data_IF_410530551687
#
_entry.id   IF_410530551687
#
_cell.length_a   1.000
_cell.length_b   1.000
_cell.length_c   1.000
_cell.angle_alpha   90.00
_cell.angle_beta   90.00
_cell.angle_gamma   90.00
#
_symmetry.space_group_name_H-M   'P 1'
#
loop_
_entity.id
_entity.type
_entity.pdbx_description
1 polymer ?
#
# COMPACT_ATOMS: atom_id res chain seq x y z
N UNK A 1 -23.79 -1.71 -14.79
CA UNK A 1 -23.14 -0.94 -14.03
C UNK A 1 -21.82 -0.68 -15.17
N UNK A 2 -21.60 0.88 -15.17
CA UNK A 2 -20.18 1.40 -15.91
C UNK A 2 -19.59 1.32 -14.36
N UNK A 3 -18.28 0.66 -13.93
CA UNK A 3 -17.27 1.82 -13.54
C UNK A 3 -15.80 2.38 -14.08
N UNK A 4 -15.58 3.67 -14.13
CA UNK A 4 -14.65 4.11 -14.33
C UNK A 4 -13.29 4.43 -13.37
N UNK A 5 -12.42 4.13 -14.40
CA UNK A 5 -10.91 4.45 -13.69
C UNK A 5 -10.63 6.06 -13.23
N UNK A 6 -10.30 6.60 -12.54
CA UNK A 6 -10.18 7.85 -12.11
C UNK A 6 -8.74 8.65 -12.44
N UNK A 7 -7.87 7.63 -11.77
CA UNK A 7 -6.60 7.73 -11.80
C UNK A 7 -5.36 6.84 -11.61
N UNK A 8 -4.87 6.31 -12.15
CA UNK A 8 -3.75 5.28 -11.79
C UNK A 8 -2.14 5.84 -11.63
N UNK A 9 -1.75 5.43 -10.50
CA UNK A 9 -0.03 5.46 -10.12
C UNK A 9 0.40 4.12 -9.73
N UNK A 10 1.71 4.33 -10.18
CA UNK A 10 1.89 3.40 -10.04
C UNK A 10 3.99 3.30 -9.39
N UNK A 11 4.54 2.47 -8.61
CA UNK A 11 6.04 3.05 -7.99
C UNK A 11 6.52 1.30 -8.53
N UNK A 12 7.58 1.33 -9.16
CA UNK A 12 7.93 0.10 -9.97
C UNK A 12 9.56 -0.10 -10.13
N UNK A 13 9.96 -1.08 -10.46
CA UNK A 13 11.39 -1.39 -11.78
C UNK A 13 11.34 0.06 -13.04
N UNK A 14 10.50 0.01 -13.41
CA UNK A 14 10.80 1.38 -14.33
C UNK A 14 10.29 2.88 -13.77
N UNK A 15 10.40 4.38 -14.28
CA UNK A 15 10.41 5.03 -13.97
C UNK A 15 8.72 5.81 -14.03
N UNK A 16 8.01 5.02 -13.44
CA UNK A 16 6.08 5.09 -14.10
C UNK A 16 5.29 6.13 -12.94
N UNK A 17 6.08 6.27 -11.37
CA UNK A 17 5.61 7.33 -10.90
C UNK A 17 5.19 8.68 -11.06
N UNK A 18 3.79 9.17 -11.41
CA UNK A 18 3.33 10.28 -12.12
C UNK A 18 4.00 10.39 -13.72
N UNK A 19 3.59 9.20 -14.08
CA UNK A 19 4.10 9.79 -15.60
C UNK A 19 3.10 8.86 -17.00
N UNK A 20 2.27 9.58 -17.47
CA UNK A 20 1.98 9.03 -18.95
C UNK A 20 2.75 8.20 -19.62
N UNK A 21 1.43 7.18 -19.91
CA UNK A 21 1.75 6.09 -21.06
C UNK A 21 2.97 5.51 -20.86
N UNK A 22 2.96 5.40 -19.65
CA UNK A 22 4.35 4.42 -18.97
C UNK A 22 3.92 2.90 -19.43
N UNK A 23 3.17 2.21 -19.79
CA UNK A 23 2.86 1.56 -20.13
C UNK A 23 2.77 1.26 -21.54
N UNK A 24 3.11 1.88 -22.27
CA UNK A 24 3.09 1.84 -23.65
C UNK A 24 4.85 0.86 -23.57
N UNK A 25 5.90 1.19 -23.07
CA UNK A 25 7.21 0.83 -23.28
C UNK A 25 7.38 -0.35 -21.74
N UNK A 26 6.76 -1.14 -21.55
CA UNK A 26 7.37 -2.15 -20.50
C UNK A 26 8.53 -2.49 -20.64
N UNK A 27 9.61 -2.40 -19.31
CA UNK A 27 10.61 -2.63 -18.92
C UNK A 27 10.69 -4.50 -18.28
N UNK A 28 11.10 -5.42 -19.00
CA UNK A 28 11.00 -6.77 -18.63
C UNK A 28 11.61 -6.57 -17.23
N UNK A 29 10.95 -7.72 -15.71
CA UNK A 29 11.66 -7.46 -14.44
C UNK A 29 12.94 -8.42 -14.63
N UNK A 30 14.13 -7.69 -14.32
CA UNK A 30 15.20 -9.03 -14.18
C UNK A 30 15.44 -8.62 -12.34
N UNK A 31 16.13 -10.33 -12.41
CA UNK A 31 16.29 -10.66 -11.08
C UNK A 31 17.78 -9.41 -9.89
N UNK A 32 17.76 -8.64 -10.58
CA UNK A 32 18.72 -7.58 -9.76
C UNK A 32 17.66 -6.53 -9.61
N UNK A 33 17.21 -5.96 -10.06
CA UNK A 33 15.92 -5.02 -10.52
C UNK A 33 16.01 -3.76 -9.42
N UNK A 34 16.24 -2.89 -9.14
CA UNK A 34 15.79 -2.52 -8.00
C UNK A 34 14.43 -1.29 -8.34
N UNK A 35 13.68 -0.84 -6.73
CA UNK A 35 12.38 0.04 -7.53
C UNK A 35 13.21 1.42 -7.40
N UNK A 36 12.97 2.28 -8.25
CA UNK A 36 12.75 3.35 -8.51
C UNK A 36 11.77 3.87 -7.50
N UNK A 37 12.16 5.03 -6.61
CA UNK A 37 11.91 5.58 -5.44
C UNK A 37 11.24 7.10 -5.89
N UNK A 38 10.12 7.28 -5.55
CA UNK A 38 9.84 9.03 -5.52
C UNK A 38 10.44 9.51 -4.65
N UNK A 39 10.31 10.44 -4.15
CA UNK A 39 11.06 11.50 -3.37
C UNK A 39 9.86 11.47 -2.31
N UNK A 40 9.66 10.47 -1.38
CA UNK A 40 8.72 9.93 -0.47
C UNK A 40 8.68 11.37 0.56
N UNK A 41 9.63 12.58 0.74
CA UNK A 41 9.19 13.49 2.09
C UNK A 41 8.25 14.34 1.46
N UNK A 42 7.51 14.49 0.39
CA UNK A 42 6.57 15.30 -0.37
C UNK A 42 5.45 15.17 0.19
N UNK A 43 5.41 13.35 0.30
CA UNK A 43 3.95 12.93 0.61
C UNK A 43 3.73 12.24 1.78
N UNK A 44 5.00 12.18 2.69
CA UNK A 44 5.08 11.67 3.94
C UNK A 44 6.07 12.33 5.26
N UNK A 45 5.28 12.82 5.95
CA UNK A 45 5.69 13.58 7.05
C UNK A 45 7.43 12.42 7.45
N UNK A 46 8.12 13.51 7.78
CA UNK A 46 10.02 12.90 7.99
C UNK A 46 9.66 12.02 9.41
N UNK A 47 9.24 12.21 10.82
CA UNK A 47 8.63 11.61 11.76
C UNK A 47 8.27 9.95 11.12
N UNK A 48 7.32 10.44 10.67
CA UNK A 48 6.89 8.88 10.00
C UNK A 48 7.08 7.98 9.47
N UNK A 49 8.33 8.78 8.12
CA UNK A 49 8.93 8.23 6.81
C UNK A 49 10.31 7.18 7.57
N UNK A 50 10.50 7.88 8.41
CA UNK A 50 11.80 7.10 9.43
C UNK A 50 11.10 5.65 9.81
N UNK A 51 9.97 5.46 9.93
CA UNK A 51 9.41 4.09 10.58
C UNK A 51 8.65 3.70 10.29
N UNK A 52 8.79 3.63 8.89
CA UNK A 52 7.68 2.71 8.04
C UNK A 52 8.92 2.62 6.86
N UNK A 53 8.25 1.06 6.87
CA UNK A 53 8.95 0.01 5.71
C UNK A 53 9.16 0.41 4.29
N UNK A 54 9.61 0.15 3.15
CA UNK A 54 9.66 0.49 2.15
C UNK A 54 7.81 0.48 1.35
N UNK A 55 7.22 -0.80 1.84
CA UNK A 55 6.19 -1.07 0.90
C UNK A 55 5.09 -0.15 1.82
N UNK A 56 5.39 0.15 2.96
CA UNK A 56 4.47 1.63 3.36
C UNK A 56 4.67 2.74 2.73
N UNK A 57 5.92 2.93 2.42
CA UNK A 57 5.90 4.26 1.51
C UNK A 57 5.40 4.35 0.49
N UNK A 58 5.84 3.43 -0.21
CA UNK A 58 5.31 3.08 -1.98
C UNK A 58 3.77 3.30 -1.13
N UNK A 59 2.84 2.84 -0.87
CA UNK A 59 1.69 2.42 -0.39
C UNK A 59 1.02 3.99 0.06
N UNK A 60 1.49 4.30 1.06
CA UNK A 60 1.21 5.86 1.42
C UNK A 60 1.13 6.49 0.60
N UNK A 61 1.71 6.94 -0.66
CA UNK A 61 2.70 7.72 -1.71
C UNK A 61 2.06 8.03 -2.35
N UNK A 62 1.29 6.80 -3.18
CA UNK A 62 0.38 6.35 -4.34
C UNK A 62 -0.99 6.57 -3.79
N UNK A 63 -1.51 6.32 -2.62
CA UNK A 63 -2.47 6.38 -1.87
C UNK A 63 -3.12 7.94 -1.48
N UNK A 64 -1.70 8.47 -1.47
CA UNK A 64 -1.90 10.09 -1.21
C UNK A 64 -2.41 10.87 -2.75
N UNK A 65 -1.27 10.37 -3.94
CA UNK A 65 -1.52 11.04 -5.20
C UNK A 65 -2.70 10.67 -5.93
N UNK A 66 -3.49 9.25 -5.23
CA UNK A 66 -4.92 9.16 -5.80
C UNK A 66 -5.97 9.85 -5.38
N UNK A 67 -5.82 10.97 -3.99
CA UNK A 67 -6.71 11.02 -3.37
C UNK A 67 -6.55 12.29 -2.97
N UNK A 68 -5.48 13.23 -3.97
CA UNK A 68 -4.98 14.48 -4.70
C UNK A 68 -5.89 14.84 -5.72
N UNK A 69 -5.99 13.49 -6.59
CA UNK A 69 -6.87 13.64 -8.06
C UNK A 69 -8.24 13.63 -8.08
N UNK A 70 -9.45 13.89 -6.83
CA UNK A 70 -10.23 13.58 -6.75
C UNK A 70 -10.70 14.57 -4.85
N UNK A 71 -12.11 15.25 -4.92
CA UNK A 71 -12.10 16.39 -4.73
C UNK A 71 -12.71 15.53 -2.76
N UNK A 72 -13.67 14.30 -3.24
CA UNK A 72 -14.11 13.68 -2.03
C UNK A 72 -13.46 12.70 -1.16
N UNK A 73 -14.01 12.29 -0.35
CA UNK A 73 -12.95 11.11 0.52
C UNK A 73 -13.28 9.86 -0.16
N UNK A 74 -12.34 9.09 -0.14
CA UNK A 74 -12.99 7.69 -0.76
C UNK A 74 -13.93 6.98 0.50
N UNK A 75 -14.88 6.18 -0.32
CA UNK A 75 -15.72 5.21 -0.12
C UNK A 75 -15.37 4.08 0.80
N UNK A 76 -13.99 3.29 0.28
CA UNK A 76 -13.40 2.29 0.34
C UNK A 76 -12.27 2.01 -0.06
N UNK A 77 -11.33 1.82 0.76
CA UNK A 77 -9.69 1.38 0.51
C UNK A 77 -10.02 -0.23 0.55
N UNK A 78 -9.63 -0.87 -0.83
CA UNK A 78 -9.23 -2.46 -0.57
C UNK A 78 -7.50 -2.42 -0.93
N UNK A 79 -7.19 -2.86 -0.53
CA UNK A 79 -5.81 -3.29 -0.72
C UNK A 79 -5.67 -4.35 -1.15
N UNK A 80 -4.80 -5.58 -2.21
CA UNK A 80 -4.55 -6.85 -2.60
C UNK A 80 -3.00 -7.06 -2.20
N UNK A 81 -2.25 -7.75 -1.67
CA UNK A 81 -0.96 -7.91 -1.05
C UNK A 81 -0.45 -9.55 -0.88
N UNK A 82 0.45 -10.57 -1.74
CA UNK A 82 0.78 -11.15 -1.36
C UNK A 82 1.50 -11.87 0.03
N UNK A 83 2.24 -11.11 0.04
CA UNK A 83 3.15 -11.15 1.40
C UNK A 83 2.86 -10.15 2.49
N UNK A 84 1.82 -9.36 2.64
CA UNK A 84 2.01 -8.17 2.98
C UNK A 84 3.20 -7.34 3.83
N UNK A 85 3.23 -7.14 5.23
CA UNK A 85 4.22 -6.10 5.48
C UNK A 85 5.30 -7.43 5.59
N UNK A 86 6.28 -7.91 4.89
CA UNK A 86 6.47 -9.74 5.42
C UNK A 86 8.01 -9.32 5.66
N UNK A 87 8.62 -8.23 5.24
CA UNK A 87 10.04 -7.67 6.25
C UNK A 87 9.51 -7.18 7.73
N UNK A 88 9.03 -6.73 7.85
CA UNK A 88 8.28 -6.35 9.21
C UNK A 88 8.01 -7.45 10.24
N UNK A 89 6.89 -8.46 9.48
CA UNK A 89 6.79 -9.47 10.18
C UNK A 89 8.01 -10.44 10.39
N UNK A 90 9.31 -10.41 9.41
CA UNK A 90 10.52 -11.64 9.61
C UNK A 90 11.37 -11.06 11.42
N UNK A 91 11.47 -9.45 10.97
CA UNK A 91 11.68 -8.14 12.03
C UNK A 91 11.12 -8.45 13.34
N UNK A 92 9.73 -8.61 13.39
CA UNK A 92 8.86 -8.79 14.65
C UNK A 92 9.55 -10.16 15.40
N UNK A 93 9.31 -11.25 14.33
CA UNK A 93 9.28 -12.25 14.71
C UNK A 93 10.88 -12.83 15.04
N UNK A 94 11.81 -12.61 14.63
CA UNK A 94 12.59 -12.26 15.23
C UNK A 94 13.39 -11.41 16.42
N UNK A 95 12.89 -10.74 16.90
CA UNK A 95 13.09 -9.68 17.72
C UNK A 95 12.40 -10.60 18.94
N UNK A 96 11.06 -11.23 18.92
CA UNK A 96 10.41 -11.68 19.41
C UNK A 96 11.18 -13.35 19.91
N UNK A 97 11.69 -13.91 18.43
CA UNK A 97 12.54 -15.43 19.38
C UNK A 97 13.67 -15.36 20.12
N UNK A 98 14.43 -13.73 20.06
CA UNK A 98 15.75 -13.52 20.96
C UNK A 98 15.55 -12.92 21.92
N UNK A 99 14.47 -12.49 22.42
CA UNK A 99 13.99 -11.86 23.63
C UNK A 99 14.00 -12.39 24.72
N UNK A 100 14.95 -11.90 25.82
CA UNK A 100 15.42 -12.73 26.77
C UNK A 100 14.87 -11.54 27.99
N UNK A 101 13.10 -11.85 27.81
CA UNK A 101 12.70 -10.89 29.24
C UNK A 101 12.49 -9.39 28.61
N UNK A 102 12.54 -9.12 27.57
CA UNK A 102 12.91 -7.63 27.31
C UNK A 102 11.31 -7.68 26.80
N UNK A 103 10.95 -6.45 26.70
CA UNK A 103 9.03 -5.57 26.45
C UNK A 103 9.31 -5.86 24.87
N UNK A 104 8.37 -6.03 24.28
CA UNK A 104 8.20 -6.21 22.83
C UNK A 104 7.63 -5.10 22.25
N UNK A 105 8.00 -4.31 21.29
CA UNK A 105 7.47 -2.84 20.72
C UNK A 105 5.66 -2.94 20.33
N UNK A 106 4.80 -2.52 20.61
CA UNK A 106 3.83 -2.81 20.04
C UNK A 106 3.60 -2.25 18.81
N UNK A 107 4.53 -1.01 18.91
CA UNK A 107 4.55 -0.47 17.43
C UNK A 107 4.94 -1.83 16.27
N UNK A 108 6.40 -2.37 16.66
CA UNK A 108 6.73 -3.10 15.64
C UNK A 108 5.66 -4.36 15.76
N UNK A 109 4.99 -4.76 16.37
CA UNK A 109 3.55 -5.79 16.48
C UNK A 109 2.42 -5.20 15.32
N UNK A 110 2.12 -4.27 15.77
CA UNK A 110 1.42 -3.46 14.75
C UNK A 110 1.72 -3.61 12.93
N UNK A 111 3.03 -3.11 12.79
CA UNK A 111 3.58 -3.03 11.46
C UNK A 111 4.02 -4.40 10.54
N UNK A 112 3.77 -5.64 11.73
CA UNK A 112 4.10 -7.02 11.29
C UNK A 112 2.95 -7.73 10.77
N UNK A 113 1.27 -6.89 10.52
CA UNK A 113 -0.06 -7.57 10.17
C UNK A 113 -0.07 -7.42 8.92
N UNK A 114 -0.69 -7.91 8.11
CA UNK A 114 -0.84 -8.33 6.55
C UNK A 114 -2.00 -6.47 6.27
N UNK A 115 -2.82 -6.19 7.40
CA UNK A 115 -3.81 -5.34 7.62
C UNK A 115 -3.15 -3.80 7.60
N UNK A 116 -1.76 -3.47 7.55
CA UNK A 116 -0.95 -2.32 7.89
C UNK A 116 -0.94 -1.27 7.28
N UNK A 117 -0.72 -1.77 5.88
CA UNK A 117 -0.89 -1.59 4.55
C UNK A 117 -2.37 -0.54 4.19
N UNK A 118 -3.61 -1.49 4.48
CA UNK A 118 -4.78 -0.47 4.45
C UNK A 118 -4.75 0.50 5.69
N UNK A 119 -4.65 0.13 6.46
CA UNK A 119 -4.60 0.71 8.33
C UNK A 119 -4.21 2.20 8.02
N UNK A 120 -2.71 1.94 7.42
CA UNK A 120 -1.84 3.38 7.13
C UNK A 120 -2.37 4.31 6.41
N UNK A 121 -2.75 3.75 5.51
CA UNK A 121 -3.77 4.49 4.42
C UNK A 121 -4.89 5.12 5.29
N UNK A 122 -5.88 4.48 5.65
CA UNK A 122 -6.91 5.42 6.15
C UNK A 122 -6.34 5.99 7.17
N UNK A 123 -5.54 6.01 8.33
CA UNK A 123 -4.96 6.98 9.27
C UNK A 123 -4.18 8.46 8.56
N UNK A 124 -3.48 8.23 7.28
CA UNK A 124 -3.29 8.93 6.06
C UNK A 124 -4.10 9.77 5.90
N UNK A 125 -4.76 9.35 5.56
CA UNK A 125 -6.04 10.38 4.39
C UNK A 125 -7.20 10.59 5.82
N UNK A 126 -7.42 10.28 6.73
CA UNK A 126 -8.08 10.36 7.71
C UNK A 126 -9.38 9.98 7.65
N UNK A 127 -9.52 8.64 6.86
CA UNK A 127 -10.63 8.05 6.35
C UNK A 127 -11.19 7.12 7.11
N UNK A 128 -12.57 6.80 7.76
CA UNK A 128 -13.27 5.57 8.52
C UNK A 128 -13.92 4.85 7.55
N UNK A 129 -13.97 5.31 6.18
CA UNK A 129 -14.93 4.53 5.49
C UNK A 129 -14.30 2.66 5.23
N UNK A 130 -15.33 2.23 4.52
CA UNK A 130 -15.11 0.61 4.23
C UNK A 130 -13.17 -0.17 4.36
N UNK A 131 -12.75 -0.62 4.63
CA UNK A 131 -11.26 -1.06 4.43
C UNK A 131 -11.08 -2.32 4.84
N UNK A 132 -10.79 -2.98 3.63
CA UNK A 132 -10.25 -4.24 3.35
C UNK A 132 -8.69 -4.74 2.88
N UNK A 133 -8.04 -5.81 3.38
CA UNK A 133 -6.76 -6.31 3.01
C UNK A 133 -6.72 -7.75 2.08
N UNK A 134 -6.57 -7.99 1.07
CA UNK A 134 -6.73 -9.52 0.57
C UNK A 134 -5.38 -9.65 0.49
N UNK A 135 -5.15 -10.76 1.43
CA UNK A 135 -3.97 -11.85 1.48
C UNK A 135 -4.26 -12.92 0.55
N UNK A 136 -3.54 -12.78 -0.73
CA UNK A 136 -3.41 -13.69 -1.34
C UNK A 136 -2.27 -14.07 -2.23
N UNK A 137 -1.67 -15.10 -2.51
CA UNK A 137 -0.34 -15.61 -3.21
C UNK A 137 -0.21 -15.09 -3.95
N UNK A 138 -1.02 -15.02 -5.11
CA UNK A 138 -1.41 -15.34 -6.46
C UNK A 138 -2.03 -13.97 -7.41
N UNK A 139 -2.74 -13.84 -6.82
CA UNK A 139 -3.94 -12.68 -7.46
C UNK A 139 -4.23 -11.70 -6.66
N UNK A 140 -3.62 -10.75 -5.51
CA UNK A 140 -4.05 -10.11 -4.94
C UNK A 140 -4.53 -8.89 -5.33
N UNK A 141 -3.86 -8.28 -6.44
CA UNK A 141 -4.53 -7.65 -7.08
C UNK A 141 -6.15 -7.52 -7.62
N UNK A 142 -5.59 -8.36 -8.07
CA UNK A 142 -7.35 -9.05 -9.05
C UNK A 142 -8.67 -9.15 -7.88
N UNK A 143 -8.12 -9.37 -6.81
CA UNK A 143 -9.01 -9.88 -5.76
C UNK A 143 -9.52 -8.23 -4.91
N UNK A 144 -8.32 -7.60 -4.97
CA UNK A 144 -8.91 -6.29 -4.37
C UNK A 144 -9.75 -5.47 -5.60
N UNK A 145 -9.08 -5.29 -7.05
CA UNK A 145 -10.35 -4.78 -7.86
C UNK A 145 -11.54 -5.53 -7.85
N UNK A 146 -11.91 -6.49 -7.52
CA UNK A 146 -13.11 -7.63 -7.71
C UNK A 146 -13.76 -6.53 -6.43
N UNK A 147 -12.85 -6.52 -5.21
CA UNK A 147 -13.50 -6.12 -3.88
C UNK A 147 -14.21 -4.44 -4.43
N UNK A 148 -13.46 -3.85 -4.84
CA UNK A 148 -13.59 -2.37 -5.25
C UNK A 148 -14.73 -2.29 -6.30
N UNK A 149 -14.89 -2.77 -6.84
CA UNK A 149 -16.11 -3.33 -7.97
C UNK A 149 -17.46 -3.80 -7.42
N UNK A 150 -17.19 -4.62 -6.21
CA UNK A 150 -18.33 -4.95 -5.47
C UNK A 150 -19.09 -3.55 -4.74
N UNK A 151 -18.18 -2.80 -4.04
CA UNK A 151 -18.27 -1.74 -3.37
C UNK A 151 -18.77 -0.87 -3.90
N UNK A 152 -18.46 -0.45 -5.20
CA UNK A 152 -19.05 0.35 -6.62
C UNK A 152 -20.86 -0.15 -6.92
N UNK A 153 -21.30 -1.18 -7.02
CA UNK A 153 -21.89 -2.36 -7.12
C UNK A 153 -23.32 -2.10 -5.53
N UNK A 154 -22.42 -2.12 -4.63
CA UNK A 154 -23.39 -1.38 -3.40
C UNK A 154 -23.53 -0.01 -3.51
N UNK A 155 -23.16 1.35 -4.09
CA UNK A 155 -23.21 2.35 -4.20
C UNK A 155 -22.22 2.79 -3.27
N UNK A 156 -21.01 2.66 -2.92
CA UNK A 156 -19.70 3.74 -2.68
C UNK A 156 -19.15 4.15 -3.89
N UNK A 157 -18.78 5.39 -3.63
CA UNK A 157 -17.92 5.82 -4.40
C UNK A 157 -16.36 6.09 -3.96
#
# INVERSE_FOLDING_TARGET
MSACIKMITSIGHQDSFLKENCWEHLVPLANDTEVISPDYKSYIPPTSLRRFSPVLRMALTTAQVCQSSVEQPFDAISVGTSLGCLRDTEKFLQTFITATGDTLSPTAFIQSTHNTIAGAISMALGNHSYNMTHTQNSLPFETALMDGLLCIAEGKE
#
